data_IF_333446838423
#
_entry.id   IF_333446838423
#
_cell.length_a   1.000
_cell.length_b   1.000
_cell.length_c   1.000
_cell.angle_alpha   90.00
_cell.angle_beta   90.00
_cell.angle_gamma   90.00
#
_symmetry.space_group_name_H-M   'P 1'
#
loop_
_entity.id
_entity.type
_entity.pdbx_description
1 polymer ?
#
# COMPACT_ATOMS: atom_id res chain seq x y z
N UNK A 1 12.99 -21.37 20.70
CA UNK A 1 14.29 -20.49 20.48
C UNK A 1 13.81 -19.55 19.43
N UNK A 2 14.75 -18.70 19.13
CA UNK A 2 14.61 -17.53 18.23
C UNK A 2 14.96 -17.16 16.95
N UNK A 3 14.16 -17.48 15.92
CA UNK A 3 14.81 -18.03 14.63
C UNK A 3 15.50 -17.08 14.14
N UNK A 4 16.71 -17.12 13.33
CA UNK A 4 17.11 -16.23 12.74
C UNK A 4 16.55 -16.48 11.36
N UNK A 5 15.52 -15.76 10.89
CA UNK A 5 14.74 -15.68 9.59
C UNK A 5 15.62 -14.81 8.41
N UNK A 6 16.24 -15.44 7.55
CA UNK A 6 17.26 -14.83 6.59
C UNK A 6 16.27 -14.63 4.92
N UNK A 7 15.51 -15.46 4.78
CA UNK A 7 14.72 -15.64 3.78
C UNK A 7 13.73 -14.71 3.03
N UNK A 8 13.68 -13.31 3.32
CA UNK A 8 13.02 -12.13 3.09
C UNK A 8 13.11 -11.25 3.80
N UNK A 9 12.85 -9.94 3.88
CA UNK A 9 12.29 -8.77 4.65
C UNK A 9 10.85 -8.72 5.09
N UNK A 10 10.00 -9.56 3.65
CA UNK A 10 8.89 -10.06 3.84
C UNK A 10 8.19 -10.74 5.28
N UNK A 11 9.07 -11.22 5.78
CA UNK A 11 8.71 -12.23 7.01
C UNK A 11 8.63 -11.24 8.56
N UNK A 12 8.74 -9.61 8.78
CA UNK A 12 8.80 -8.67 9.26
C UNK A 12 7.38 -8.89 10.06
N UNK A 13 7.19 -9.12 11.35
CA UNK A 13 5.89 -8.71 11.93
C UNK A 13 5.72 -7.27 12.79
N UNK A 14 4.73 -7.03 12.56
CA UNK A 14 4.29 -5.41 13.57
C UNK A 14 4.34 -5.36 14.82
N UNK A 15 5.07 -3.80 14.77
CA UNK A 15 6.03 -4.06 16.14
C UNK A 15 4.08 -3.90 17.02
N UNK A 16 4.92 -3.22 18.62
CA UNK A 16 3.81 -2.80 19.43
C UNK A 16 2.79 -2.08 19.22
N UNK A 17 3.89 -0.63 18.74
CA UNK A 17 3.04 0.67 17.92
C UNK A 17 2.37 0.39 16.87
N UNK A 18 2.83 -0.31 16.04
CA UNK A 18 1.87 -0.67 14.42
C UNK A 18 0.68 -1.17 14.98
N UNK A 19 1.04 -2.49 16.03
CA UNK A 19 -0.84 -3.04 16.53
C UNK A 19 -1.46 -2.13 17.06
N UNK A 20 -0.80 -1.32 17.73
CA UNK A 20 -1.51 -0.40 18.48
C UNK A 20 -2.71 0.58 17.43
N UNK A 21 -1.49 1.07 16.95
CA UNK A 21 -1.92 1.90 15.96
C UNK A 21 -3.05 1.23 14.75
N UNK A 22 -2.99 0.02 14.48
CA UNK A 22 -3.82 -0.78 13.52
C UNK A 22 -5.00 -0.95 14.89
N UNK A 23 -5.11 -1.43 15.40
CA UNK A 23 -6.03 -1.20 16.79
C UNK A 23 -7.39 -0.01 16.83
N UNK A 24 -6.45 1.49 17.01
CA UNK A 24 -7.29 2.60 17.26
C UNK A 24 -7.62 2.78 15.94
N UNK A 25 -7.03 2.85 14.58
CA UNK A 25 -7.46 3.13 13.26
C UNK A 25 -9.06 3.43 13.59
N UNK A 26 -8.81 4.96 12.73
CA UNK A 26 -10.63 4.81 12.08
C UNK A 26 -10.69 4.57 11.00
N UNK A 27 -11.80 3.80 10.82
CA UNK A 27 -12.08 3.11 9.57
C UNK A 27 -13.26 3.43 8.66
N UNK A 28 -13.50 3.70 7.65
CA UNK A 28 -14.58 3.91 6.43
C UNK A 28 -15.12 2.63 6.05
N UNK A 29 -15.79 3.29 4.76
CA UNK A 29 -15.81 2.44 3.24
C UNK A 29 -15.11 3.13 2.71
N UNK A 30 -14.17 2.95 2.51
CA UNK A 30 -12.87 3.13 1.23
C UNK A 30 -13.41 3.27 -0.01
N UNK A 31 -14.60 2.11 -0.38
CA UNK A 31 -15.38 2.32 -2.15
C UNK A 31 -15.76 3.52 -2.07
N UNK A 32 -16.23 4.51 -1.37
CA UNK A 32 -16.99 5.63 -1.23
C UNK A 32 -15.98 6.87 -0.59
N UNK A 33 -15.13 6.67 -0.51
CA UNK A 33 -13.91 7.37 -0.12
C UNK A 33 -14.40 7.96 1.53
N UNK A 34 -14.75 7.35 2.45
CA UNK A 34 -14.84 7.53 3.35
C UNK A 34 -13.62 6.65 4.47
N UNK A 35 -12.64 6.04 4.34
CA UNK A 35 -11.82 5.88 5.39
C UNK A 35 -10.69 6.62 5.54
N UNK A 36 -10.92 7.43 6.78
CA UNK A 36 -9.80 8.60 6.71
C UNK A 36 -8.67 8.05 6.76
N UNK A 37 -8.54 6.89 6.91
CA UNK A 37 -7.01 6.03 7.00
C UNK A 37 -6.48 5.67 6.10
N UNK A 38 -6.58 5.34 5.30
CA UNK A 38 -6.82 5.17 3.58
C UNK A 38 -5.99 6.60 3.48
N UNK A 39 -6.93 7.81 3.28
CA UNK A 39 -7.05 8.63 2.62
C UNK A 39 -5.66 9.87 3.45
N UNK A 40 -5.75 9.26 4.58
CA UNK A 40 -4.09 9.90 5.29
C UNK A 40 -2.64 9.37 4.95
N UNK A 41 -3.11 8.02 4.21
CA UNK A 41 -1.55 7.37 3.96
C UNK A 41 -0.81 7.61 2.80
N UNK A 42 -2.49 7.97 1.64
CA UNK A 42 -2.22 7.99 0.16
C UNK A 42 -1.86 9.60 0.25
N UNK A 43 -2.11 10.68 0.72
CA UNK A 43 -2.01 11.74 0.77
C UNK A 43 -0.17 11.76 1.25
N UNK A 44 -0.14 11.48 2.34
CA UNK A 44 0.94 11.24 2.81
C UNK A 44 2.39 11.07 1.45
N UNK A 45 1.78 9.93 0.84
CA UNK A 45 2.91 8.82 -0.26
C UNK A 45 2.91 9.67 -1.34
N UNK A 46 1.77 10.51 -1.70
CA UNK A 46 1.70 11.70 -2.98
C UNK A 46 2.88 12.73 -2.39
N UNK A 47 2.52 13.25 -1.12
CA UNK A 47 3.04 14.04 -1.26
C UNK A 47 4.51 13.94 -0.67
N UNK A 48 5.07 12.80 -0.04
CA UNK A 48 6.54 12.34 -0.37
C UNK A 48 7.11 11.66 -1.64
N UNK A 49 6.22 11.30 -2.59
CA UNK A 49 6.94 11.17 -4.04
C UNK A 49 6.85 12.16 -4.37
N UNK A 50 6.52 13.41 -4.42
CA UNK A 50 6.17 14.62 -5.39
C UNK A 50 5.11 14.74 -6.29
N UNK A 51 3.98 13.59 -6.02
CA UNK A 51 2.69 12.95 -7.00
C UNK A 51 1.94 14.02 -6.31
N UNK A 52 0.49 13.78 -8.01
CA UNK A 52 -0.67 14.41 -7.54
C UNK A 52 -1.62 13.75 -6.41
N UNK A 53 -1.60 12.24 -6.73
CA UNK A 53 -2.22 11.57 -5.99
C UNK A 53 -1.37 9.99 -5.45
N UNK A 54 -1.84 9.09 -5.07
CA UNK A 54 -1.40 8.04 -4.18
C UNK A 54 -2.59 7.00 -4.53
N UNK A 55 -2.52 5.46 -4.69
CA UNK A 55 -3.24 4.65 -4.19
C UNK A 55 -2.79 3.36 -3.02
N UNK A 56 -3.92 3.06 -2.15
CA UNK A 56 -3.25 1.88 -1.21
C UNK A 56 -4.03 0.77 -2.42
N UNK A 57 -3.06 -0.14 -2.23
CA UNK A 57 -3.20 -1.63 -2.76
C UNK A 57 -2.92 -2.96 -2.06
N UNK A 58 -3.64 -3.76 -1.55
CA UNK A 58 -3.30 -5.47 -0.83
C UNK A 58 -1.50 -5.74 -1.19
N UNK A 59 -1.06 -5.57 -2.15
CA UNK A 59 0.25 -6.23 -2.50
C UNK A 59 0.92 -5.18 -3.97
N UNK A 60 2.29 -4.92 -4.01
CA UNK A 60 3.19 -4.88 -4.52
C UNK A 60 2.59 -5.14 -6.18
N UNK A 61 2.33 -6.47 -5.96
CA UNK A 61 1.84 -7.32 -7.03
C UNK A 61 0.86 -6.51 -8.16
N UNK A 62 -0.07 -6.51 -6.97
CA UNK A 62 -2.00 -5.38 -7.55
C UNK A 62 -1.13 -3.99 -8.37
N UNK A 63 -0.36 -3.49 -7.52
CA UNK A 63 0.11 -2.09 -7.50
C UNK A 63 0.90 -2.20 -9.01
N UNK A 64 1.77 -2.91 -9.25
CA UNK A 64 2.34 -3.01 -10.92
C UNK A 64 1.35 -3.58 -11.85
N UNK A 65 0.92 -4.35 -11.58
CA UNK A 65 -0.87 -4.49 -12.19
C UNK A 65 -1.36 -3.26 -12.86
N UNK A 66 -2.17 -2.85 -11.84
CA UNK A 66 -2.89 -1.58 -12.17
C UNK A 66 -2.37 -0.63 -12.94
N UNK A 67 -0.70 0.07 -12.49
CA UNK A 67 0.35 0.56 -13.16
C UNK A 67 0.70 -0.12 -15.01
N UNK A 68 0.74 -1.34 -15.65
CA UNK A 68 0.38 -1.43 -16.29
C UNK A 68 -1.09 -1.46 -17.01
N UNK A 69 -1.98 -2.08 -16.82
CA UNK A 69 -3.34 -2.25 -17.42
C UNK A 69 -3.51 -0.46 -17.77
N UNK A 70 -2.74 0.63 -16.34
CA UNK A 70 -3.05 1.68 -16.76
C UNK A 70 -2.37 2.64 -17.84
N UNK A 71 -1.21 2.21 -18.29
CA UNK A 71 -0.52 2.58 -19.20
C UNK A 71 0.00 2.21 -20.22
N UNK A 72 -0.48 0.98 -20.70
CA UNK A 72 -0.81 0.23 -21.83
C UNK A 72 -2.00 -0.44 -22.02
N UNK A 73 -2.30 0.03 -23.51
CA UNK A 73 -3.53 -0.83 -24.02
C UNK A 73 -3.09 -1.83 -24.70
N UNK A 74 -4.48 -2.73 -24.84
CA UNK A 74 -4.30 -3.58 -25.51
C UNK A 74 -3.33 -4.18 -26.81
N UNK A 75 -2.78 -4.94 -26.85
CA UNK A 75 -1.21 -5.21 -27.83
C UNK A 75 -0.12 -4.18 -27.85
N UNK A 76 -0.07 -3.21 -26.86
CA UNK A 76 1.20 -2.31 -26.70
C UNK A 76 1.71 -3.40 -25.93
N UNK A 77 3.24 -2.33 -25.51
CA UNK A 77 4.25 -3.55 -25.24
C UNK A 77 5.11 -2.60 -23.94
N UNK A 78 5.67 -3.04 -23.02
CA UNK A 78 6.41 -2.65 -21.90
C UNK A 78 7.98 -3.31 -22.25
N UNK A 79 8.96 -2.55 -22.30
CA UNK A 79 10.24 -2.71 -22.15
C UNK A 79 10.77 -3.92 -20.98
#
# INVERSE_FOLDING_TARGET
>A
MKIIDLRSDTVTLPTEQMRKAMYHAELGDDVYGEDPSTQRLEKMAAEQMGKEAALLVPSGTMGNLMCMLTHCARGEEVI
#
